data_IF_197814964876
#
_entry.id   IF_197814964876
#
_cell.length_a   1.000
_cell.length_b   1.000
_cell.length_c   1.000
_cell.angle_alpha   90.00
_cell.angle_beta   90.00
_cell.angle_gamma   90.00
#
_symmetry.space_group_name_H-M   'P 1'
#
loop_
_entity.id
_entity.type
_entity.pdbx_description
1 polymer ?
#
# COMPACT_ATOMS: atom_id res chain seq x y z
N UNK A 1 -17.56 -41.30 45.77
CA UNK A 1 -18.78 -42.22 45.91
C UNK A 1 -18.16 -43.14 44.14
N UNK A 2 -18.22 -44.59 43.98
CA UNK A 2 -18.71 -45.30 42.54
C UNK A 2 -18.12 -44.89 41.34
N UNK A 3 -17.28 -44.99 40.41
CA UNK A 3 -17.35 -46.31 40.01
C UNK A 3 -18.06 -46.11 38.73
N UNK A 4 -17.91 -46.30 37.22
CA UNK A 4 -16.17 -46.80 36.77
C UNK A 4 -17.05 -47.74 35.74
N UNK A 5 -15.94 -47.96 34.37
CA UNK A 5 -16.09 -49.28 33.37
C UNK A 5 -17.32 -48.98 32.37
N UNK A 6 -17.60 -49.20 31.45
CA UNK A 6 -16.72 -50.58 30.51
C UNK A 6 -17.36 -50.05 28.85
N UNK A 7 -16.95 -50.43 27.89
CA UNK A 7 -15.76 -51.70 27.59
C UNK A 7 -15.28 -51.53 26.01
N UNK A 8 -14.51 -51.82 25.57
CA UNK A 8 -14.12 -52.34 24.02
C UNK A 8 -15.04 -52.62 23.44
N UNK A 9 -15.08 -53.33 21.79
CA UNK A 9 -14.84 -54.20 21.14
C UNK A 9 -14.09 -53.87 19.67
N UNK A 10 -13.06 -54.62 19.21
CA UNK A 10 -12.54 -54.89 17.98
C UNK A 10 -13.48 -55.91 17.42
N UNK A 11 -13.16 -55.47 16.08
CA UNK A 11 -13.85 -56.40 14.95
C UNK A 11 -13.21 -56.62 13.54
N UNK A 12 -12.61 -57.21 13.05
CA UNK A 12 -11.92 -57.27 11.66
C UNK A 12 -12.14 -58.10 11.33
N UNK A 13 -12.42 -58.03 9.51
CA UNK A 13 -12.15 -58.38 7.98
C UNK A 13 -13.46 -59.28 7.18
N UNK A 14 -13.51 -58.28 6.14
CA UNK A 14 -13.88 -59.71 5.76
C UNK A 14 -13.75 -59.06 3.77
N UNK A 15 -13.14 -59.44 2.91
CA UNK A 15 -13.69 -59.55 1.31
C UNK A 15 -13.45 -61.28 1.34
N UNK A 16 -14.07 -61.48 0.05
CA UNK A 16 -14.01 -61.19 -0.77
C UNK A 16 -15.06 -61.22 -2.43
N UNK A 17 -14.59 -61.64 -3.54
CA UNK A 17 -15.36 -62.11 -5.00
C UNK A 17 -15.89 -60.91 -6.26
N UNK A 18 -15.82 -60.98 -6.94
CA UNK A 18 -15.89 -62.17 -8.13
C UNK A 18 -14.97 -60.78 -9.68
N UNK A 19 -14.41 -60.72 -10.08
CA UNK A 19 -13.68 -62.14 -11.26
C UNK A 19 -14.75 -61.75 -12.90
N UNK A 20 -13.89 -62.43 -13.94
CA UNK A 20 -13.96 -62.52 -15.34
C UNK A 20 -14.21 -61.15 -16.20
N UNK A 21 -13.50 -60.69 -17.17
CA UNK A 21 -12.76 -61.32 -18.48
C UNK A 21 -11.95 -60.78 -19.46
N UNK A 22 -10.58 -60.30 -19.79
CA UNK A 22 -10.12 -61.62 -20.63
C UNK A 22 -10.77 -61.36 -21.92
N UNK A 23 -10.00 -60.44 -23.06
CA UNK A 23 -9.14 -61.37 -24.16
C UNK A 23 -8.62 -60.48 -24.44
N UNK A 24 -7.47 -60.88 -25.31
CA UNK A 24 -5.95 -60.65 -26.08
C UNK A 24 -6.02 -60.55 -27.70
N UNK A 25 -5.25 -59.35 -28.16
CA UNK A 25 -4.86 -59.93 -30.05
C UNK A 25 -3.68 -58.31 -29.73
N UNK A 26 -2.63 -58.37 -29.11
CA UNK A 26 -1.31 -58.41 -30.09
C UNK A 26 -1.03 -58.21 -31.74
N UNK A 27 0.67 -58.16 -31.75
CA UNK A 27 0.91 -57.17 -33.11
C UNK A 27 0.83 -55.76 -33.09
N UNK A 28 2.45 -54.96 -33.20
CA UNK A 28 3.53 -55.25 -33.78
C UNK A 28 4.38 -54.24 -33.64
N UNK A 29 5.57 -54.79 -32.88
CA UNK A 29 6.77 -53.68 -32.88
C UNK A 29 6.97 -52.88 -34.60
N UNK A 30 7.65 -51.64 -34.33
CA UNK A 30 8.10 -51.41 -35.39
C UNK A 30 8.94 -50.24 -34.70
N UNK A 31 9.99 -49.77 -34.38
CA UNK A 31 10.91 -49.08 -33.82
C UNK A 31 11.34 -47.86 -34.61
N UNK A 32 11.07 -46.21 -34.65
CA UNK A 32 11.45 -45.53 -35.54
C UNK A 32 11.67 -44.40 -34.25
N UNK A 33 12.99 -44.13 -34.56
CA UNK A 33 13.61 -43.16 -33.53
C UNK A 33 13.49 -42.02 -33.67
N UNK A 34 12.36 -41.62 -32.85
CA UNK A 34 11.64 -40.26 -32.76
C UNK A 34 12.52 -39.34 -31.93
N UNK A 35 13.94 -39.26 -31.81
CA UNK A 35 14.83 -38.42 -30.87
C UNK A 35 14.33 -36.87 -30.66
N UNK A 36 12.94 -36.50 -30.23
CA UNK A 36 12.54 -35.64 -29.93
C UNK A 36 13.52 -35.05 -28.76
N UNK A 37 14.40 -34.30 -28.66
CA UNK A 37 15.12 -33.66 -27.67
C UNK A 37 14.44 -32.32 -27.62
N UNK A 38 13.54 -31.98 -26.62
CA UNK A 38 12.99 -30.79 -26.76
C UNK A 38 13.80 -30.31 -25.79
N UNK A 39 15.00 -29.56 -26.55
CA UNK A 39 15.11 -28.64 -25.50
C UNK A 39 15.18 -27.48 -25.40
N UNK A 40 13.66 -27.65 -24.17
CA UNK A 40 12.55 -26.99 -23.72
C UNK A 40 13.48 -25.87 -22.47
N UNK A 41 13.94 -25.28 -23.11
CA UNK A 41 14.05 -24.27 -22.18
C UNK A 41 12.77 -23.53 -21.11
N UNK A 42 12.76 -22.78 -20.27
CA UNK A 42 11.39 -22.28 -19.84
C UNK A 42 11.28 -21.10 -20.83
N UNK A 43 11.15 -21.19 -21.90
CA UNK A 43 10.36 -19.90 -22.74
C UNK A 43 9.03 -19.45 -22.53
N UNK A 44 8.78 -18.72 -21.54
CA UNK A 44 6.88 -17.96 -21.37
C UNK A 44 6.49 -18.07 -22.57
N UNK A 45 5.79 -17.60 -23.05
CA UNK A 45 4.98 -18.03 -24.16
C UNK A 45 4.99 -16.74 -24.30
N UNK A 46 4.84 -15.84 -25.50
CA UNK A 46 5.07 -14.26 -25.76
C UNK A 46 2.96 -14.07 -26.38
N UNK A 47 3.02 -13.64 -25.22
CA UNK A 47 1.30 -13.25 -25.03
C UNK A 47 1.50 -11.29 -25.28
N UNK A 48 2.37 -11.02 -26.20
CA UNK A 48 2.01 -9.76 -26.27
C UNK A 48 1.00 -9.17 -27.50
N UNK A 49 0.60 -10.32 -28.09
CA UNK A 49 -0.41 -9.72 -28.92
C UNK A 49 -1.63 -9.76 -28.41
N UNK A 50 -2.07 -10.47 -27.12
CA UNK A 50 -2.99 -10.64 -26.25
C UNK A 50 -2.95 -9.35 -25.46
N UNK A 51 -2.06 -8.80 -25.04
CA UNK A 51 -1.69 -8.11 -24.41
C UNK A 51 -2.53 -6.20 -25.21
N UNK A 52 -1.80 -6.29 -26.14
CA UNK A 52 -1.83 -5.46 -27.05
C UNK A 52 -3.46 -5.34 -27.15
N UNK A 53 -4.12 -6.40 -27.34
CA UNK A 53 -5.52 -6.23 -27.51
C UNK A 53 -6.45 -6.03 -26.51
N UNK A 54 -5.89 -6.57 -24.90
CA UNK A 54 -6.47 -5.71 -24.03
C UNK A 54 -6.45 -4.28 -24.05
N UNK A 55 -4.93 -4.07 -24.12
CA UNK A 55 -4.87 -2.37 -24.55
C UNK A 55 -5.79 -1.57 -25.09
N UNK A 56 -5.69 -1.86 -26.24
CA UNK A 56 -6.94 -1.71 -27.99
C UNK A 56 -8.08 -0.66 -27.20
N UNK A 57 -8.72 -2.44 -26.66
CA UNK A 57 -9.62 -2.15 -26.03
C UNK A 57 -10.49 -1.33 -24.98
N UNK A 58 -9.40 -1.20 -24.32
CA UNK A 58 -9.29 -0.14 -22.81
C UNK A 58 -9.33 1.34 -23.29
N UNK A 59 -8.47 1.58 -24.26
CA UNK A 59 -8.18 3.22 -25.28
C UNK A 59 -8.87 3.40 -26.40
N UNK A 60 -10.27 2.23 -26.44
CA UNK A 60 -10.86 3.11 -27.28
C UNK A 60 -12.59 2.65 -26.47
N UNK A 61 -12.86 3.10 -24.54
CA UNK A 61 -13.62 3.28 -24.04
C UNK A 61 -13.92 4.63 -23.75
N UNK A 62 -15.06 5.64 -23.43
CA UNK A 62 -15.52 6.87 -23.13
C UNK A 62 -14.55 7.18 -21.87
N UNK A 63 -13.97 8.46 -21.99
CA UNK A 63 -13.24 8.97 -20.83
C UNK A 63 -11.21 8.15 -20.59
N UNK A 64 -11.04 7.44 -21.87
CA UNK A 64 -10.02 7.00 -21.72
C UNK A 64 -9.06 8.43 -23.03
N UNK A 65 -7.86 8.74 -22.35
CA UNK A 65 -7.24 9.85 -22.90
C UNK A 65 -6.46 8.91 -23.98
N UNK A 66 -5.61 8.04 -22.95
CA UNK A 66 -4.82 6.81 -23.05
C UNK A 66 -4.16 5.60 -22.82
N UNK A 67 -3.99 4.64 -23.00
CA UNK A 67 -3.81 3.43 -22.38
C UNK A 67 -2.30 2.69 -23.61
N UNK A 68 -1.58 2.79 -22.73
CA UNK A 68 -0.03 2.29 -22.92
C UNK A 68 0.26 0.81 -22.46
N UNK A 69 0.48 0.04 -23.70
CA UNK A 69 0.99 -1.30 -23.25
C UNK A 69 2.19 -1.31 -22.89
N UNK A 70 2.48 -2.09 -21.45
CA UNK A 70 3.75 -2.96 -21.73
C UNK A 70 3.76 -4.77 -21.42
N UNK A 71 4.69 -5.13 -21.89
CA UNK A 71 4.55 -6.88 -22.07
C UNK A 71 6.00 -7.00 -21.95
N UNK A 72 6.51 -8.09 -21.35
CA UNK A 72 7.84 -8.61 -21.12
C UNK A 72 7.82 -9.77 -20.61
N UNK A 73 9.37 -10.81 -20.85
CA UNK A 73 9.04 -11.30 -20.23
C UNK A 73 10.53 -11.75 -19.62
N UNK A 74 11.36 -12.11 -18.82
CA UNK A 74 12.21 -12.17 -18.12
C UNK A 74 12.40 -13.89 -17.86
N UNK A 75 13.52 -14.39 -18.02
CA UNK A 75 14.20 -15.83 -17.71
C UNK A 75 13.93 -16.15 -15.92
N UNK A 76 13.77 -15.00 -14.75
CA UNK A 76 13.88 -15.33 -13.20
C UNK A 76 12.54 -14.62 -13.23
N UNK A 77 12.05 -13.74 -13.25
CA UNK A 77 11.02 -13.01 -12.65
C UNK A 77 9.46 -13.38 -13.70
N UNK A 78 9.54 -14.02 -14.75
CA UNK A 78 8.70 -14.61 -15.03
C UNK A 78 7.94 -13.44 -16.72
N UNK A 79 6.92 -13.73 -16.38
CA UNK A 79 6.35 -12.62 -17.41
C UNK A 79 5.48 -11.40 -17.03
N UNK A 80 5.36 -10.68 -17.67
CA UNK A 80 5.08 -9.47 -16.57
C UNK A 80 3.78 -8.71 -17.66
N UNK A 81 2.95 -7.69 -17.39
CA UNK A 81 1.80 -7.21 -18.75
C UNK A 81 1.22 -6.26 -17.61
N UNK A 82 1.83 -4.98 -17.71
CA UNK A 82 1.41 -3.43 -17.21
C UNK A 82 0.36 -3.00 -18.11
N UNK A 83 -0.13 -2.30 -17.76
CA UNK A 83 -1.25 -1.33 -18.63
C UNK A 83 -1.07 0.16 -17.61
N UNK A 84 -0.48 0.92 -18.63
CA UNK A 84 -0.49 2.65 -18.21
C UNK A 84 -1.94 3.70 -18.65
N UNK A 85 -3.00 3.81 -18.22
CA UNK A 85 -4.13 4.63 -18.42
C UNK A 85 -4.28 5.70 -18.37
N UNK A 86 -4.35 6.62 -19.06
CA UNK A 86 -4.12 8.09 -18.65
C UNK A 86 -6.16 8.38 -19.02
N UNK A 87 -6.52 8.56 -17.99
CA UNK A 87 -8.04 9.48 -18.27
C UNK A 87 -8.22 11.10 -18.30
N UNK A 88 -8.91 11.02 -19.54
CA UNK A 88 -9.32 12.70 -19.68
C UNK A 88 -9.51 13.63 -18.51
N UNK A 89 -9.30 14.74 -18.56
CA UNK A 89 -9.90 15.53 -17.84
C UNK A 89 -10.90 16.07 -17.51
N UNK A 90 -12.30 14.82 -18.05
CA UNK A 90 -13.29 15.28 -17.86
C UNK A 90 -14.28 13.88 -17.89
N UNK A 91 -13.38 12.94 -17.74
CA UNK A 91 -13.79 11.47 -17.34
C UNK A 91 -14.33 11.22 -15.95
N UNK A 92 -16.02 10.47 -16.29
CA UNK A 92 -16.96 10.31 -15.10
C UNK A 92 -16.01 9.22 -14.33
N UNK A 93 -16.48 9.13 -13.05
CA UNK A 93 -16.34 7.86 -11.47
C UNK A 93 -17.10 6.43 -12.66
N UNK A 94 -17.91 6.83 -13.08
CA UNK A 94 -18.47 5.61 -13.91
C UNK A 94 -17.90 5.07 -15.01
N UNK A 95 -17.10 5.84 -15.79
CA UNK A 95 -16.60 5.67 -16.60
C UNK A 95 -14.94 5.40 -16.38
N UNK A 96 -14.65 5.52 -15.46
CA UNK A 96 -13.19 4.74 -14.50
C UNK A 96 -13.58 2.95 -14.18
N UNK A 97 -15.31 3.12 -13.59
CA UNK A 97 -15.33 1.88 -13.22
C UNK A 97 -15.77 1.14 -14.33
N UNK A 98 -16.08 1.61 -15.60
CA UNK A 98 -16.58 0.68 -16.74
C UNK A 98 -15.34 0.21 -17.36
N UNK A 99 -14.21 1.42 -17.18
CA UNK A 99 -12.71 0.83 -17.49
C UNK A 99 -12.50 -0.23 -16.74
N UNK A 100 -11.99 -0.09 -15.88
CA UNK A 100 -11.30 -1.25 -14.74
C UNK A 100 -12.18 -2.54 -14.71
N UNK A 101 -13.42 -2.50 -15.08
CA UNK A 101 -14.20 -3.88 -15.16
C UNK A 101 -13.76 -4.48 -16.24
N UNK A 102 -14.06 -3.59 -17.40
CA UNK A 102 -13.80 -3.88 -18.91
C UNK A 102 -11.93 -4.55 -18.97
N UNK A 103 -11.19 -3.94 -17.89
CA UNK A 103 -9.75 -4.22 -18.01
C UNK A 103 -9.70 -5.78 -17.50
N UNK A 104 -10.19 -5.74 -16.07
CA UNK A 104 -9.83 -7.53 -15.61
C UNK A 104 -10.87 -8.60 -16.53
N UNK A 105 -12.00 -7.83 -16.99
CA UNK A 105 -12.48 -9.01 -17.38
C UNK A 105 -12.32 -9.79 -19.35
N UNK A 106 -11.27 -8.77 -19.66
CA UNK A 106 -10.35 -9.04 -20.87
C UNK A 106 -9.03 -9.24 -20.58
N UNK A 107 -8.64 -9.33 -19.65
CA UNK A 107 -7.16 -9.47 -19.04
C UNK A 107 -7.50 -11.17 -18.89
N UNK A 108 -8.50 -11.68 -17.75
CA UNK A 108 -8.50 -12.88 -17.41
C UNK A 108 -9.47 -13.89 -18.70
N UNK A 109 -10.26 -13.31 -19.51
CA UNK A 109 -10.49 -13.64 -20.71
C UNK A 109 -9.66 -14.21 -21.73
N UNK A 110 -8.44 -13.42 -21.59
CA UNK A 110 -7.04 -13.18 -22.33
C UNK A 110 -5.84 -14.35 -22.01
N UNK A 111 -6.37 -14.65 -20.92
CA UNK A 111 -5.75 -15.70 -19.90
C UNK A 111 -4.38 -15.05 -18.90
N UNK A 112 -4.12 -13.75 -19.04
CA UNK A 112 -2.87 -12.98 -18.84
C UNK A 112 -3.16 -12.79 -17.18
N UNK A 113 -3.93 -13.12 -16.63
CA UNK A 113 -4.43 -13.49 -14.91
C UNK A 113 -3.22 -14.51 -14.33
N UNK A 114 -2.62 -15.21 -15.45
CA UNK A 114 -1.27 -16.14 -14.81
C UNK A 114 -0.26 -15.72 -14.75
N UNK A 115 0.01 -14.21 -15.17
CA UNK A 115 1.45 -13.27 -15.24
C UNK A 115 1.00 -12.38 -14.04
N UNK A 116 2.53 -11.78 -13.79
CA UNK A 116 2.22 -10.68 -12.93
C UNK A 116 1.87 -9.59 -13.81
N UNK A 117 0.54 -8.75 -13.57
CA UNK A 117 -0.08 -7.83 -14.12
C UNK A 117 -0.62 -6.39 -13.10
N UNK A 118 0.20 -5.34 -14.06
CA UNK A 118 -0.60 -3.86 -13.26
C UNK A 118 -1.32 -3.16 -14.07
N UNK A 119 -2.21 -2.45 -13.31
CA UNK A 119 -3.04 -1.72 -14.37
C UNK A 119 -2.84 0.05 -13.00
N UNK A 120 -1.86 0.73 -14.11
CA UNK A 120 -1.67 1.94 -13.63
C UNK A 120 -3.05 3.25 -14.06
N UNK A 121 -3.50 3.53 -12.98
CA UNK A 121 -4.53 4.91 -13.73
C UNK A 121 -4.25 6.23 -13.48
N UNK A 122 -4.27 7.21 -14.26
CA UNK A 122 -3.61 8.81 -13.91
C UNK A 122 -4.77 9.41 -14.19
N UNK A 123 -4.95 10.69 -13.76
CA UNK A 123 -5.86 11.19 -13.83
C UNK A 123 -5.24 12.64 -13.54
N UNK A 124 -5.38 13.52 -14.39
CA UNK A 124 -4.44 15.12 -14.16
C UNK A 124 -3.34 15.25 -13.64
N UNK A 125 -2.50 14.33 -14.19
CA UNK A 125 -0.71 14.02 -13.72
C UNK A 125 -0.19 14.46 -14.72
N UNK A 126 0.46 15.86 -13.93
CA UNK A 126 1.87 16.10 -14.82
C UNK A 126 2.80 15.51 -14.18
N UNK A 127 3.78 14.98 -15.39
CA UNK A 127 4.72 14.34 -14.66
C UNK A 127 6.18 15.33 -13.86
N UNK A 128 6.28 14.62 -12.41
CA UNK A 128 7.20 15.74 -12.04
C UNK A 128 8.09 15.95 -12.40
N UNK A 129 8.73 16.77 -12.72
CA UNK A 129 10.28 17.08 -13.29
C UNK A 129 11.10 16.99 -11.44
N UNK A 130 12.10 16.91 -11.37
CA UNK A 130 13.11 16.77 -10.37
C UNK A 130 12.78 17.25 -9.01
N UNK A 131 12.23 18.72 -9.26
CA UNK A 131 11.97 19.59 -8.25
C UNK A 131 10.56 19.79 -7.65
N UNK A 132 9.70 19.15 -8.26
CA UNK A 132 8.47 19.77 -8.24
C UNK A 132 7.97 17.92 -7.65
N UNK A 133 6.77 18.10 -6.45
CA UNK A 133 5.96 16.91 -6.34
C UNK A 133 5.28 16.47 -7.73
N UNK A 134 4.93 15.43 -8.54
CA UNK A 134 3.90 15.52 -9.28
C UNK A 134 2.16 15.69 -9.33
N UNK A 135 2.13 16.63 -9.52
CA UNK A 135 0.62 17.25 -9.44
C UNK A 135 -0.04 16.58 -10.22
N UNK A 136 -1.47 16.25 -9.60
CA UNK A 136 -2.23 15.09 -10.05
C UNK A 136 -3.11 13.49 -9.28
N UNK A 137 -3.30 12.81 -9.80
CA UNK A 137 -3.78 11.64 -9.06
C UNK A 137 -3.52 10.52 -9.90
N UNK A 138 -3.21 9.26 -9.45
CA UNK A 138 -2.82 7.63 -9.67
C UNK A 138 -3.53 7.25 -8.86
N UNK A 139 -3.81 5.74 -9.27
CA UNK A 139 -4.50 4.49 -8.89
C UNK A 139 -3.49 3.60 -9.44
N UNK A 140 -3.05 2.24 -8.94
CA UNK A 140 -2.15 1.27 -8.90
C UNK A 140 -3.09 0.31 -8.54
N UNK A 141 -3.28 -0.56 -9.40
CA UNK A 141 -3.66 -2.20 -9.37
C UNK A 141 -2.90 -3.19 -9.83
N UNK A 142 -2.47 -4.06 -8.74
CA UNK A 142 -2.01 -5.18 -8.92
C UNK A 142 -2.69 -6.35 -9.09
N UNK A 143 -3.03 -7.57 -9.66
CA UNK A 143 -3.08 -8.90 -9.91
C UNK A 143 -1.89 -9.59 -9.62
N UNK A 144 -1.43 -10.71 -8.92
CA UNK A 144 -0.51 -12.00 -9.22
C UNK A 144 0.79 -11.75 -8.96
N UNK A 145 0.98 -10.76 -8.38
CA UNK A 145 2.27 -10.06 -7.61
C UNK A 145 2.74 -11.15 -7.09
N UNK A 146 2.39 -11.91 -6.44
CA UNK A 146 3.00 -12.97 -5.05
C UNK A 146 2.00 -14.47 -5.30
N UNK A 147 1.10 -14.70 -5.64
CA UNK A 147 0.53 -15.84 -5.10
C UNK A 147 0.03 -17.04 -6.04
N UNK A 148 0.21 -17.98 -5.20
CA UNK A 148 -0.45 -19.65 -5.69
C UNK A 148 -1.71 -19.78 -5.20
N UNK A 149 -2.55 -20.18 -5.57
CA UNK A 149 -3.66 -19.94 -7.24
C UNK A 149 -3.11 -18.24 -7.24
N UNK A 150 -3.16 -17.98 -8.46
CA UNK A 150 -2.73 -16.77 -8.68
C UNK A 150 -4.17 -15.75 -8.61
N UNK A 151 -4.29 -14.66 -7.90
CA UNK A 151 -5.13 -13.95 -7.13
C UNK A 151 -5.19 -12.12 -7.56
N UNK A 152 -6.32 -11.27 -7.15
CA UNK A 152 -6.35 -10.12 -7.72
C UNK A 152 -7.63 -9.48 -7.68
N UNK A 153 -7.91 -8.35 -7.70
CA UNK A 153 -9.34 -7.47 -7.41
C UNK A 153 -10.23 -8.30 -8.37
N UNK A 154 -11.30 -8.26 -8.01
CA UNK A 154 -12.31 -8.67 -9.33
C UNK A 154 -13.01 -7.22 -9.76
N UNK A 155 -13.46 -7.81 -11.32
CA UNK A 155 -14.15 -6.69 -12.35
C UNK A 155 -15.05 -5.94 -11.10
N UNK A 156 -15.53 -6.37 -10.42
CA UNK A 156 -16.66 -5.33 -9.74
C UNK A 156 -15.52 -4.89 -8.28
N UNK A 157 -14.51 -5.28 -8.06
CA UNK A 157 -13.70 -4.76 -6.61
C UNK A 157 -12.66 -3.38 -7.18
N UNK A 158 -12.35 -3.93 -8.34
CA UNK A 158 -11.22 -2.61 -9.52
C UNK A 158 -12.68 -1.50 -10.01
N UNK A 159 -13.75 -1.85 -10.69
CA UNK A 159 -14.68 -0.95 -10.59
C UNK A 159 -15.08 -0.08 -9.94
N UNK A 160 -15.57 -0.79 -8.09
CA UNK A 160 -15.78 0.22 -7.13
C UNK A 160 -14.44 0.93 -6.64
N UNK A 161 -13.14 0.31 -6.60
CA UNK A 161 -12.48 0.86 -6.06
C UNK A 161 -11.81 2.23 -7.40
N UNK A 162 -12.22 2.23 -8.59
CA UNK A 162 -11.80 2.99 -9.46
C UNK A 162 -13.04 4.48 -9.50
N UNK A 163 -14.04 3.81 -8.92
CA UNK A 163 -15.01 4.74 -9.36
C UNK A 163 -14.91 5.81 -7.89
N UNK A 164 -14.64 5.07 -6.73
CA UNK A 164 -14.28 6.21 -5.16
C UNK A 164 -12.71 6.76 -5.54
N UNK A 165 -11.66 6.28 -6.33
CA UNK A 165 -11.13 7.08 -6.66
C UNK A 165 -10.68 7.92 -7.32
N UNK A 166 -11.73 7.91 -8.56
CA UNK A 166 -11.79 9.16 -9.50
C UNK A 166 -12.83 10.34 -8.57
N UNK A 167 -13.47 9.94 -8.40
CA UNK A 167 -14.86 10.48 -7.09
C UNK A 167 -13.58 11.85 -6.22
N UNK A 168 -12.96 11.36 -5.32
CA UNK A 168 -12.21 11.76 -4.72
C UNK A 168 -11.36 12.82 -5.57
N UNK A 169 -10.12 11.83 -6.51
CA UNK A 169 -9.24 12.65 -7.16
C UNK A 169 -10.11 14.34 -7.94
N UNK A 170 -11.73 14.07 -8.53
CA UNK A 170 -12.00 15.13 -8.59
C UNK A 170 -12.73 16.33 -7.44
N UNK A 171 -12.38 16.03 -6.49
CA UNK A 171 -12.94 16.99 -5.33
C UNK A 171 -12.05 18.28 -5.92
N UNK A 172 -13.01 19.41 -5.52
CA UNK A 172 -11.16 21.04 -5.11
C UNK A 172 -10.71 20.89 -4.44
N UNK A 173 -11.06 19.85 -2.87
CA UNK A 173 -10.53 20.15 -1.58
C UNK A 173 -9.02 19.39 -2.04
N UNK A 174 -8.50 18.34 -2.43
CA UNK A 174 -7.26 18.00 -2.69
C UNK A 174 -6.28 17.92 -3.90
N UNK A 175 -5.04 18.25 -3.42
CA UNK A 175 -4.30 18.43 -4.54
C UNK A 175 -3.89 17.22 -5.09
N UNK A 176 -3.66 16.04 -4.38
CA UNK A 176 -3.81 14.81 -5.41
C UNK A 176 -4.42 13.61 -4.70
N UNK A 177 -4.41 12.19 -5.45
CA UNK A 177 -5.12 11.07 -4.84
C UNK A 177 -3.97 9.96 -5.24
N UNK A 178 -3.57 9.31 -4.42
CA UNK A 178 -2.72 8.15 -4.52
C UNK A 178 -3.66 6.84 -4.14
N UNK A 179 -3.84 5.94 -4.74
CA UNK A 179 -4.44 4.46 -4.81
C UNK A 179 -3.63 3.37 -4.81
N UNK A 180 -3.35 2.58 -3.60
CA UNK A 180 -3.31 0.97 -4.17
C UNK A 180 -3.85 0.25 -4.19
N UNK A 181 -4.18 -1.10 -5.00
CA UNK A 181 -5.60 -2.19 -4.51
C UNK A 181 -4.58 -3.81 -5.12
N UNK A 182 -4.25 -4.82 -4.03
CA UNK A 182 -4.85 -4.97 -2.87
C UNK A 182 -3.91 -4.20 -1.85
N UNK A 183 -3.80 -3.93 -0.92
CA UNK A 183 -2.73 -3.10 0.35
C UNK A 183 -1.85 -4.21 0.51
N UNK A 184 -0.76 -4.32 1.06
CA UNK A 184 0.61 -5.09 1.61
C UNK A 184 -0.70 -6.29 2.50
N UNK A 185 -0.43 -7.20 1.67
CA UNK A 185 -0.57 -8.46 2.77
C UNK A 185 -2.64 -8.55 3.21
N UNK A 186 -2.87 -7.46 2.41
CA UNK A 186 -4.48 -7.27 2.40
C UNK A 186 -5.25 -8.53 1.07
N UNK A 187 -6.25 -8.81 1.64
CA UNK A 187 -7.37 -10.03 0.46
C UNK A 187 -7.50 -8.53 -0.50
N UNK A 188 -7.71 -9.27 -1.88
CA UNK A 188 -8.03 -8.78 -3.43
C UNK A 188 -8.78 -7.59 -3.34
N UNK A 189 -10.03 -7.42 -1.84
CA UNK A 189 -10.68 -6.03 -2.05
C UNK A 189 -10.10 -5.26 -1.16
N UNK A 190 -9.50 -5.17 -0.41
CA UNK A 190 -8.20 -4.21 0.63
C UNK A 190 -7.85 -2.76 -1.06
N UNK A 191 -8.03 -1.92 0.12
CA UNK A 191 -7.48 -0.50 -0.80
C UNK A 191 -6.85 0.34 0.18
N UNK A 192 -5.37 0.78 -0.08
CA UNK A 192 -5.24 2.16 0.87
C UNK A 192 -5.35 3.24 -0.48
N UNK A 193 -5.52 4.13 0.08
CA UNK A 193 -5.86 5.56 -0.57
C UNK A 193 -4.66 7.27 0.25
N UNK A 194 -4.54 7.48 -0.22
CA UNK A 194 -3.17 8.37 -0.06
C UNK A 194 -4.15 10.08 -0.35
N UNK A 195 -4.46 10.75 0.61
CA UNK A 195 -4.86 11.97 0.33
C UNK A 195 -4.20 12.94 0.44
N UNK A 196 -4.03 13.94 -0.52
CA UNK A 196 -3.01 15.07 -0.13
C UNK A 196 -3.91 16.06 -0.21
N UNK A 197 -3.50 16.71 1.34
CA UNK A 197 -4.81 17.52 1.86
C UNK A 197 -4.43 18.93 1.70
N UNK A 198 -4.87 20.23 1.21
CA UNK A 198 -4.09 21.46 1.38
C UNK A 198 -4.06 21.60 2.71
N UNK A 199 -2.88 22.40 3.39
CA UNK A 199 -3.06 22.84 4.69
C UNK A 199 -4.17 23.40 5.67
N UNK A 200 -5.07 24.35 4.76
CA UNK A 200 -5.56 25.42 5.14
C UNK A 200 -7.50 24.81 5.04
N UNK A 201 -7.30 23.83 4.68
CA UNK A 201 -8.79 22.80 4.54
C UNK A 201 -9.44 23.16 5.31
N UNK A 202 -10.69 23.35 5.45
CA UNK A 202 -11.95 23.14 7.03
C UNK A 202 -12.13 21.97 7.53
N UNK A 203 -12.17 21.31 8.40
CA UNK A 203 -12.53 20.03 8.82
C UNK A 203 -13.71 19.92 8.55
N UNK A 204 -15.09 20.90 8.85
CA UNK A 204 -16.43 20.28 8.51
C UNK A 204 -16.43 19.82 7.09
N UNK A 205 -15.70 20.98 6.28
CA UNK A 205 -15.71 20.49 4.95
C UNK A 205 -15.17 19.01 4.86
N UNK A 206 -13.94 18.36 5.26
CA UNK A 206 -13.38 17.06 4.89
C UNK A 206 -14.42 16.16 5.63
N UNK A 207 -15.10 16.48 6.93
CA UNK A 207 -16.11 15.36 7.70
C UNK A 207 -17.17 15.01 6.90
N UNK A 208 -17.60 16.07 5.93
CA UNK A 208 -19.00 16.19 5.00
C UNK A 208 -18.44 15.19 3.91
N UNK A 209 -17.69 15.22 3.55
CA UNK A 209 -17.10 14.67 2.24
C UNK A 209 -16.89 13.13 2.68
N UNK A 210 -16.40 12.78 3.89
CA UNK A 210 -16.09 11.50 4.46
C UNK A 210 -17.59 11.29 4.37
N UNK A 211 -18.55 11.68 5.52
CA UNK A 211 -19.92 11.54 5.06
C UNK A 211 -20.65 10.81 4.33
N UNK A 212 -20.24 11.31 3.17
CA UNK A 212 -20.87 11.23 1.72
C UNK A 212 -19.91 9.46 1.17
N UNK A 213 -18.83 9.32 1.62
CA UNK A 213 -17.80 8.52 1.07
C UNK A 213 -17.44 7.94 2.14
N UNK A 214 -18.02 7.17 2.68
CA UNK A 214 -17.58 5.94 3.98
C UNK A 214 -16.38 5.02 3.71
N UNK A 215 -16.41 4.94 2.48
CA UNK A 215 -15.14 4.11 1.94
C UNK A 215 -13.48 4.57 1.98
N UNK A 216 -13.74 6.15 2.71
CA UNK A 216 -12.32 6.82 3.04
C UNK A 216 -12.13 6.56 4.58
N UNK A 217 -12.92 5.64 5.16
CA UNK A 217 -12.96 5.85 7.05
C UNK A 217 -12.00 5.15 7.33
N UNK A 218 -11.10 4.14 6.28
CA UNK A 218 -9.70 4.08 6.73
C UNK A 218 -8.58 4.46 5.49
N UNK A 219 -8.72 5.53 5.35
CA UNK A 219 -7.76 5.99 4.15
C UNK A 219 -6.60 7.13 5.08
N UNK A 220 -5.23 7.02 4.51
CA UNK A 220 -4.37 7.35 4.52
C UNK A 220 -3.92 9.04 4.41
N UNK A 221 -4.48 9.85 5.12
CA UNK A 221 -4.57 11.25 4.80
C UNK A 221 -3.14 12.09 4.79
N UNK A 222 -2.59 12.55 3.79
CA UNK A 222 -1.33 13.50 3.63
C UNK A 222 -1.59 14.78 3.90
N UNK A 223 -0.70 15.36 4.63
CA UNK A 223 -0.76 16.84 4.70
C UNK A 223 0.77 17.18 4.56
N UNK A 224 1.24 18.07 3.32
CA UNK A 224 2.21 18.93 2.75
C UNK A 224 1.95 20.30 3.48
N UNK A 225 3.20 21.20 3.65
CA UNK A 225 2.98 22.18 3.74
C UNK A 225 3.46 22.82 2.51
N UNK A 226 2.88 23.94 1.83
CA UNK A 226 3.02 23.71 0.12
C UNK A 226 4.83 24.82 0.16
N UNK A 227 5.21 25.71 0.99
CA UNK A 227 6.06 26.33 0.94
C UNK A 227 7.45 26.70 1.68
N UNK A 228 7.91 25.40 1.70
CA UNK A 228 8.99 25.42 2.42
C UNK A 228 10.63 24.97 1.39
N UNK A 229 11.20 26.23 1.21
CA UNK A 229 12.08 26.44 -0.16
C UNK A 229 12.47 25.58 -0.85
N UNK A 230 12.52 25.29 -2.05
CA UNK A 230 13.36 24.87 -3.21
C UNK A 230 14.31 23.78 -2.66
N UNK A 231 14.25 22.40 -2.97
CA UNK A 231 15.16 21.73 -2.88
C UNK A 231 15.30 20.55 -2.31
N UNK A 232 14.35 20.04 -1.05
CA UNK A 232 14.70 19.37 0.23
C UNK A 232 13.23 18.36 -0.22
N UNK A 233 13.10 16.96 0.67
CA UNK A 233 12.20 16.28 0.74
C UNK A 233 10.72 16.86 1.53
N UNK A 234 9.97 16.55 1.69
CA UNK A 234 9.00 17.04 2.39
C UNK A 234 8.82 16.37 3.33
N UNK A 235 8.61 17.00 4.24
CA UNK A 235 7.93 16.88 5.41
C UNK A 235 6.96 16.07 5.52
N UNK A 236 6.57 14.55 5.70
CA UNK A 236 5.57 14.11 5.74
C UNK A 236 4.72 14.05 6.90
N UNK A 237 3.60 14.34 6.92
CA UNK A 237 2.78 14.12 8.13
C UNK A 237 1.50 13.05 7.43
N UNK A 238 1.42 11.81 8.08
CA UNK A 238 0.73 10.87 7.13
C UNK A 238 -0.77 10.72 8.68
N UNK A 239 -1.54 10.78 8.69
CA UNK A 239 -2.59 9.70 9.61
C UNK A 239 -3.47 8.81 8.88
N UNK A 240 -3.77 7.84 9.38
CA UNK A 240 -4.62 6.78 8.69
C UNK A 240 -5.81 6.33 9.66
N UNK A 241 -7.03 6.63 9.09
CA UNK A 241 -8.39 6.25 9.69
C UNK A 241 -8.95 7.81 9.70
N UNK A 242 -8.51 8.41 10.85
CA UNK A 242 -9.18 10.08 10.91
C UNK A 242 -8.44 11.13 10.00
N UNK A 243 -8.96 12.30 9.58
CA UNK A 243 -8.59 12.82 8.92
C UNK A 243 -7.40 13.84 9.85
N UNK A 244 -6.16 14.59 9.67
CA UNK A 244 -5.71 15.40 10.67
C UNK A 244 -6.35 16.59 10.51
N UNK A 245 -6.68 16.83 12.08
CA UNK A 245 -7.78 18.13 11.74
C UNK A 245 -7.16 19.74 12.16
N UNK A 246 -7.34 20.52 12.39
CA UNK A 246 -7.02 21.70 12.37
C UNK A 246 -5.82 21.72 13.47
N UNK A 247 -6.31 21.34 14.69
CA UNK A 247 -5.42 21.49 16.15
C UNK A 247 -4.02 20.34 15.68
N UNK A 248 -4.03 19.52 15.20
CA UNK A 248 -2.76 18.87 14.58
C UNK A 248 -2.40 18.79 13.59
N UNK A 249 -3.27 19.97 12.33
CA UNK A 249 -2.31 20.97 11.70
C UNK A 249 -1.24 21.98 11.60
N UNK A 250 -2.23 23.38 12.60
CA UNK A 250 -1.05 23.34 13.59
C UNK A 250 0.05 23.23 14.44
N UNK A 251 -0.65 22.11 14.89
CA UNK A 251 0.76 21.42 15.88
C UNK A 251 1.74 21.05 14.95
N UNK A 252 1.40 20.47 13.76
CA UNK A 252 2.53 20.28 12.66
C UNK A 252 3.67 21.48 12.16
N UNK A 253 2.68 22.31 11.98
CA UNK A 253 3.22 23.53 11.45
C UNK A 253 4.44 24.55 12.80
N UNK A 254 3.49 24.25 13.69
CA UNK A 254 4.30 24.86 14.92
C UNK A 254 5.83 23.66 15.14
N UNK A 255 5.90 22.69 14.65
CA UNK A 255 7.15 22.01 14.96
C UNK A 255 7.81 22.20 13.95
N UNK A 256 7.39 21.57 13.07
CA UNK A 256 8.17 22.53 11.42
C UNK A 256 8.80 23.63 11.11
N UNK A 257 8.19 24.45 12.16
CA UNK A 257 8.83 25.71 12.16
C UNK A 257 10.17 26.11 13.87
N UNK A 258 10.07 24.81 14.16
CA UNK A 258 11.27 24.85 15.31
C UNK A 258 12.45 23.78 14.83
N UNK A 259 12.23 23.11 13.50
CA UNK A 259 13.10 22.57 12.74
C UNK A 259 13.73 23.22 11.72
N UNK A 260 14.83 22.97 11.07
CA UNK A 260 15.36 24.07 10.20
C UNK A 260 15.01 23.27 8.74
N UNK A 261 15.34 23.90 7.73
CA UNK A 261 14.87 23.27 6.32
C UNK A 261 15.67 22.22 6.35
N UNK A 262 17.05 22.00 6.50
CA UNK A 262 18.10 20.81 6.39
C UNK A 262 17.04 19.52 7.36
N UNK A 263 16.33 19.75 7.92
CA UNK A 263 15.96 18.43 8.89
C UNK A 263 14.79 17.92 8.27
N UNK A 264 14.65 16.31 8.55
CA UNK A 264 13.89 15.84 8.62
C UNK A 264 13.13 14.95 9.42
N UNK A 265 11.91 15.23 9.32
CA UNK A 265 10.67 14.79 10.01
C UNK A 265 9.68 14.06 9.19
N UNK A 266 9.19 12.72 10.10
CA UNK A 266 8.10 11.93 9.56
C UNK A 266 7.38 11.89 10.40
N UNK A 267 6.05 11.71 10.73
CA UNK A 267 4.64 11.68 11.66
C UNK A 267 3.84 10.97 10.75
N UNK A 268 4.02 9.61 11.37
CA UNK A 268 3.11 8.70 11.32
C UNK A 268 1.98 8.20 11.99
N UNK A 269 0.47 8.60 11.61
CA UNK A 269 -0.43 8.08 13.10
C UNK A 269 -1.15 7.06 12.47
N UNK A 270 -1.20 5.83 12.78
CA UNK A 270 -2.68 4.73 12.56
C UNK A 270 -3.48 4.53 13.86
N UNK A 271 -4.64 5.37 13.73
CA UNK A 271 -5.42 5.04 14.53
C UNK A 271 -6.60 4.00 14.52
N UNK A 272 -6.17 3.22 13.13
CA UNK A 272 -7.29 1.98 12.98
C UNK A 272 -6.38 0.37 13.36
N UNK A 273 -5.46 0.24 13.19
CA UNK A 273 -4.21 -0.96 13.76
C UNK A 273 -2.92 -0.66 13.57
N UNK A 274 -2.26 -0.02 14.92
CA UNK A 274 -1.22 -0.04 15.14
C UNK A 274 -0.83 -1.23 15.36
N UNK A 275 0.41 -2.26 14.54
CA UNK A 275 0.92 -3.24 14.47
C UNK A 275 1.02 -3.55 15.66
N UNK A 276 0.92 -4.46 16.60
CA UNK A 276 1.17 -5.00 17.69
C UNK A 276 2.45 -5.18 18.57
N UNK A 277 2.85 -4.19 19.21
CA UNK A 277 4.45 -3.51 19.62
C UNK A 277 4.99 -2.08 19.13
N UNK A 278 4.11 -1.54 18.44
CA UNK A 278 4.11 -0.40 17.84
C UNK A 278 3.19 1.06 18.29
N UNK A 279 3.48 1.90 18.24
CA UNK A 279 2.57 3.28 19.37
C UNK A 279 1.74 3.36 18.12
N UNK A 280 0.48 4.07 18.72
CA UNK A 280 -0.65 4.04 17.32
C UNK A 280 0.06 5.61 16.72
N UNK A 281 1.00 6.34 17.43
CA UNK A 281 1.74 8.16 17.26
C UNK A 281 3.20 7.26 16.76
N UNK A 282 3.58 7.67 15.91
CA UNK A 282 5.21 7.43 15.39
C UNK A 282 5.56 8.51 14.92
N UNK A 283 6.56 9.42 15.61
CA UNK A 283 7.14 10.82 15.23
C UNK A 283 8.94 10.14 14.85
N UNK A 284 9.26 10.18 14.05
CA UNK A 284 11.06 10.49 13.88
C UNK A 284 11.21 11.41 13.25
N UNK A 285 12.61 11.76 13.97
CA UNK A 285 13.11 13.46 13.68
C UNK A 285 14.80 13.10 13.42
N UNK A 286 14.82 13.87 12.18
CA UNK A 286 16.50 13.76 12.28
C UNK A 286 17.00 15.38 12.09
N UNK A 287 17.59 15.92 13.30
CA UNK A 287 17.88 17.25 13.55
C UNK A 287 19.57 17.86 13.28
N UNK A 288 19.75 18.87 12.06
CA UNK A 288 20.74 19.12 11.98
C UNK A 288 21.43 20.07 12.68
N UNK A 289 20.48 20.81 13.39
CA UNK A 289 20.94 22.15 14.61
C UNK A 289 22.58 21.94 15.14
N UNK A 290 23.08 22.46 15.04
CA UNK A 290 24.25 22.63 15.97
C UNK A 290 24.12 22.32 17.42
N UNK A 291 25.25 21.21 18.23
CA UNK A 291 24.87 20.97 19.16
C UNK A 291 24.34 21.87 20.81
N UNK A 292 24.72 23.16 20.74
CA UNK A 292 23.81 23.67 21.81
C UNK A 292 22.54 24.05 21.33
N UNK A 293 22.12 23.67 20.40
CA UNK A 293 20.51 23.47 20.17
C UNK A 293 19.87 22.44 20.25
N UNK A 294 20.63 21.52 19.76
CA UNK A 294 20.03 19.90 19.80
C UNK A 294 19.22 19.72 21.18
N UNK A 295 19.43 20.14 22.80
CA UNK A 295 19.08 19.92 24.06
C UNK A 295 17.47 20.89 24.03
N UNK A 296 17.23 21.82 23.12
CA UNK A 296 16.45 23.07 23.38
C UNK A 296 15.08 22.10 22.33
N UNK A 297 15.65 21.58 21.22
CA UNK A 297 14.85 21.20 20.01
C UNK A 297 14.37 20.18 20.51
N UNK A 298 15.05 18.82 21.12
CA UNK A 298 14.76 17.90 21.34
C UNK A 298 13.49 18.15 22.77
N UNK A 299 13.49 19.03 23.59
CA UNK A 299 12.53 19.01 24.53
C UNK A 299 11.06 19.69 24.00
N UNK A 300 11.65 20.40 23.22
CA UNK A 300 10.47 21.46 22.47
C UNK A 300 9.68 20.40 21.45
N UNK A 301 10.11 20.01 20.55
CA UNK A 301 9.62 18.23 20.13
C UNK A 301 8.95 17.26 20.89
N UNK A 302 9.42 16.77 22.41
CA UNK A 302 8.48 15.77 23.38
C UNK A 302 7.52 16.29 23.18
N UNK A 303 7.45 18.27 24.39
CA UNK A 303 6.53 18.41 24.56
C UNK A 303 5.13 18.86 23.75
N UNK A 304 5.35 18.70 22.08
CA UNK A 304 4.44 18.83 20.81
C UNK A 304 4.18 17.76 20.94
N UNK A 305 4.62 16.54 20.61
CA UNK A 305 4.20 14.93 20.54
C UNK A 305 3.47 14.64 20.75
N UNK A 306 3.46 15.15 22.55
CA UNK A 306 1.81 14.60 23.26
C UNK A 306 0.32 15.29 22.66
N UNK A 307 1.01 16.33 21.45
CA UNK A 307 -0.32 17.18 21.25
C UNK A 307 -0.84 16.26 19.96
N UNK A 308 -0.67 14.95 19.95
CA UNK A 308 -0.72 14.40 18.48
C UNK A 308 -1.60 13.20 19.16
N UNK A 309 -1.21 12.86 20.39
CA UNK A 309 -2.53 10.99 20.89
C UNK A 309 -1.48 11.17 21.74
N UNK A 310 -2.16 10.33 22.67
CA UNK A 310 -1.90 9.21 24.15
C UNK A 310 -0.58 8.27 24.36
N UNK A 311 -0.46 7.55 22.84
CA UNK A 311 0.49 6.91 23.49
C UNK A 311 1.30 7.41 21.92
N UNK A 312 2.54 7.84 22.34
CA UNK A 312 4.22 8.28 21.57
C UNK A 312 4.67 6.78 21.34
N UNK A 313 5.80 6.84 20.03
CA UNK A 313 7.25 6.28 19.66
C UNK A 313 7.90 7.70 19.14
N UNK A 314 8.52 8.28 19.89
CA UNK A 314 9.56 9.37 19.41
C UNK A 314 10.55 8.98 18.97
N UNK A 315 11.24 8.91 17.84
CA UNK A 315 12.46 8.77 17.78
C UNK A 315 13.03 10.37 17.50
N UNK A 316 14.30 10.87 18.17
CA UNK A 316 14.91 12.12 17.77
C UNK A 316 16.34 11.62 17.40
N UNK A 317 16.85 11.66 16.21
CA UNK A 317 17.98 11.35 16.04
C UNK A 317 18.54 12.70 15.54
N UNK A 318 20.58 13.17 15.67
CA UNK A 318 20.65 14.05 15.84
C UNK A 318 22.42 13.60 15.13
N UNK A 319 23.30 14.34 14.30
CA UNK A 319 24.92 13.95 14.58
C UNK A 319 25.73 13.60 15.75
N UNK A 320 25.01 13.88 16.86
CA UNK A 320 25.76 13.45 18.47
C UNK A 320 24.75 13.06 18.62
N UNK A 321 24.13 11.79 18.49
CA UNK A 321 23.00 10.98 18.96
C UNK A 321 21.81 10.61 19.02
N UNK A 322 20.78 9.73 19.36
CA UNK A 322 19.92 9.29 19.33
C UNK A 322 19.34 9.51 21.01
N UNK A 323 18.30 9.74 20.87
CA UNK A 323 17.42 10.00 22.04
C UNK A 323 15.60 8.89 21.69
N UNK A 324 15.15 8.07 22.53
CA UNK A 324 13.77 7.31 22.07
C UNK A 324 13.00 7.49 23.30
N UNK A 325 12.16 7.65 22.91
CA UNK A 325 10.64 8.03 23.80
C UNK A 325 9.55 7.21 23.51
N UNK A 326 9.61 6.26 24.21
CA UNK A 326 8.49 5.08 23.96
C UNK A 326 7.46 4.54 24.86
N UNK A 327 6.49 5.48 24.94
CA UNK A 327 5.37 5.11 26.31
C UNK A 327 4.67 3.77 26.04
N UNK A 328 4.62 3.47 27.41
CA UNK A 328 4.47 2.05 27.70
C UNK A 328 5.38 0.67 27.67
N UNK A 329 6.42 1.14 26.97
CA UNK A 329 7.67 -0.12 26.96
C UNK A 329 8.79 0.53 27.87
N UNK A 330 8.67 -0.13 29.29
CA UNK A 330 9.32 0.28 30.64
C UNK A 330 11.36 -0.28 30.41
N UNK A 331 11.65 -0.81 29.25
CA UNK A 331 12.82 -1.26 28.91
C UNK A 331 13.89 0.04 28.47
N UNK A 332 15.02 -0.39 28.83
CA UNK A 332 15.72 0.14 28.06
C UNK A 332 16.62 0.20 26.54
N UNK A 333 16.34 1.07 25.60
CA UNK A 333 17.17 0.94 24.80
C UNK A 333 18.75 1.37 24.96
N UNK A 334 19.57 0.99 24.72
CA UNK A 334 21.31 1.90 25.05
C UNK A 334 21.22 3.14 24.20
N UNK A 335 21.16 4.04 25.35
CA UNK A 335 21.34 5.65 24.78
C UNK A 335 22.76 5.32 24.73
N UNK A 336 22.77 6.93 23.39
CA UNK A 336 23.93 6.76 22.49
C UNK A 336 24.94 7.84 24.15
N UNK A 337 26.20 7.93 24.06
CA UNK A 337 26.57 8.37 25.37
C UNK A 337 26.68 9.51 25.66
N UNK A 338 26.58 10.83 24.27
CA UNK A 338 25.89 12.41 24.02
C UNK A 338 24.90 12.91 24.53
N UNK A 339 24.09 12.00 24.09
CA UNK A 339 22.47 12.05 24.51
C UNK A 339 21.79 11.47 25.86
N UNK A 340 22.24 10.74 26.62
CA UNK A 340 22.04 10.03 28.08
C UNK A 340 21.54 10.12 28.95
N UNK A 341 21.59 11.85 29.47
CA UNK A 341 21.36 12.93 30.11
C UNK A 341 19.74 13.16 30.55
N UNK A 342 19.78 13.57 29.09
CA UNK A 342 18.43 14.41 27.89
C UNK A 342 17.25 13.38 27.95
N UNK A 343 17.81 12.19 27.37
CA UNK A 343 16.88 11.28 27.76
C UNK A 343 16.65 10.67 28.63
N UNK A 344 17.44 10.18 29.77
CA UNK A 344 16.46 10.08 30.90
C UNK A 344 15.71 11.47 31.70
N UNK A 345 16.12 12.45 31.31
CA UNK A 345 15.20 13.93 31.77
C UNK A 345 14.20 13.89 30.77
N UNK A 346 13.97 13.83 29.73
CA UNK A 346 13.10 13.34 28.72
C UNK A 346 11.81 12.26 29.38
N UNK A 347 12.34 11.22 29.63
CA UNK A 347 11.80 9.90 30.18
C UNK A 347 11.12 10.33 31.42
N UNK A 348 11.79 11.05 32.13
CA UNK A 348 11.62 11.25 33.61
C UNK A 348 9.63 11.89 33.32
N UNK A 349 9.96 13.31 32.50
CA UNK A 349 8.90 13.80 32.44
C UNK A 349 7.63 13.30 31.40
N UNK A 350 7.65 12.72 30.36
CA UNK A 350 7.11 12.08 29.62
C UNK A 350 6.26 10.74 29.78
N UNK A 351 7.33 10.10 29.83
CA UNK A 351 7.27 8.58 30.21
C UNK A 351 5.95 8.04 30.73
N UNK A 352 4.94 7.57 30.41
CA UNK A 352 4.49 6.76 31.53
C UNK A 352 4.48 5.16 31.46
N UNK A 353 4.66 4.36 32.71
CA UNK A 353 4.91 3.22 33.31
C UNK A 353 4.05 3.00 34.02
#
# INVERSE_FOLDING_TARGET
MKSGLHRRRDGANAAPHKSTRVSKLLTSFLAVSGLIVCLGGCDYPDRRSEANSVGATVRALPGVASADVRYDTSFDGGAHFDLDVKLADNASAAQAAAMGRVFVDRMRASELDQFDVTLNVQYRFTSSTANEPARGSSATLKFNERANPPNGPSGAETSDSLALWLTVAQSPFFFGVGMTQPTFEGPDSSRDMFIELPFDTDDATISDFIHEHPGLDTATWVTTIPDWEAGLRPAAYKLRGEFPDKHRRELWKKLLKQLGASDKIDLEIDAIKAPAGRAPVYLEIIDHSSKEKVPQVARSVAAAALGFGDIVDLRFGSEYGRIELVEGVCEQPQPSKLLADLENELRQQYKHC
#
